data_IF_232361414087
#
_entry.id   IF_232361414087
#
_cell.length_a   1.000
_cell.length_b   1.000
_cell.length_c   1.000
_cell.angle_alpha   90.00
_cell.angle_beta   90.00
_cell.angle_gamma   90.00
#
_symmetry.space_group_name_H-M   'P 1'
#
loop_
_entity.id
_entity.type
_entity.pdbx_description
1 polymer ?
#
# COMPACT_ATOMS: atom_id res chain seq x y z
N UNK A 1 8.94 -5.28 -9.84
CA UNK A 1 10.09 -6.27 -10.19
C UNK A 1 9.25 -7.20 -9.60
N UNK A 2 8.66 -8.67 -10.13
CA UNK A 2 8.52 -9.92 -9.70
C UNK A 2 9.88 -10.24 -9.23
N UNK A 3 9.94 -11.24 -7.99
CA UNK A 3 11.24 -11.97 -7.52
C UNK A 3 10.76 -13.63 -7.50
N UNK A 4 9.49 -13.67 -6.84
CA UNK A 4 9.37 -15.01 -6.75
C UNK A 4 7.57 -15.09 -6.44
N UNK A 5 7.49 -16.46 -7.34
CA UNK A 5 5.71 -16.81 -6.12
C UNK A 5 5.30 -17.95 -6.25
N UNK A 6 4.63 -18.60 -5.19
CA UNK A 6 4.24 -19.95 -4.95
C UNK A 6 2.54 -19.78 -4.89
N UNK A 7 2.13 -21.00 -4.30
CA UNK A 7 0.52 -20.86 -3.86
C UNK A 7 0.87 -20.37 -3.12
N UNK A 8 1.86 -20.32 -1.93
CA UNK A 8 1.40 -19.76 -0.67
C UNK A 8 1.53 -18.48 -0.27
N UNK A 9 2.60 -17.80 -1.07
CA UNK A 9 3.28 -16.49 -1.27
C UNK A 9 3.68 -16.12 -2.09
N UNK A 10 3.26 -14.33 -2.83
CA UNK A 10 4.34 -14.23 -3.81
C UNK A 10 5.56 -13.10 -2.67
N UNK A 11 6.30 -12.81 -3.69
CA UNK A 11 7.27 -12.03 -3.36
C UNK A 11 7.87 -10.70 -4.44
N UNK A 12 8.20 -9.29 -4.31
CA UNK A 12 8.16 -8.65 -4.98
C UNK A 12 9.26 -7.44 -4.74
N UNK A 13 9.38 -6.40 -5.40
CA UNK A 13 9.94 -4.99 -4.93
C UNK A 13 9.53 -3.79 -5.89
N UNK A 14 8.42 -3.15 -5.59
CA UNK A 14 8.25 -1.47 -6.15
C UNK A 14 9.38 -0.90 -5.77
N UNK A 15 9.39 -0.37 -7.08
CA UNK A 15 10.41 1.55 -6.93
C UNK A 15 9.46 2.22 -7.33
N UNK A 16 9.44 3.20 -6.45
CA UNK A 16 8.44 4.34 -6.39
C UNK A 16 9.45 5.57 -6.85
N UNK A 17 8.98 6.44 -7.97
CA UNK A 17 9.66 7.85 -8.16
C UNK A 17 8.91 8.62 -7.17
N UNK A 18 10.15 10.01 -6.70
CA UNK A 18 9.85 11.12 -6.41
C UNK A 18 8.13 11.19 -7.00
N UNK A 19 7.28 11.64 -5.30
CA UNK A 19 6.50 12.42 -5.75
C UNK A 19 5.34 11.35 -6.46
N UNK A 20 5.75 10.16 -6.54
CA UNK A 20 4.28 9.04 -7.06
C UNK A 20 3.96 8.15 -5.90
N UNK A 21 2.54 7.65 -5.71
CA UNK A 21 2.02 6.82 -5.06
C UNK A 21 1.52 5.53 -5.54
N UNK A 22 1.53 4.59 -4.61
CA UNK A 22 0.23 3.52 -5.06
C UNK A 22 -0.93 4.21 -4.34
N UNK A 23 -2.15 4.02 -5.49
CA UNK A 23 -3.15 4.96 -4.53
C UNK A 23 -3.88 3.33 -3.44
N UNK A 24 -4.61 4.21 -2.85
CA UNK A 24 -5.80 3.46 -1.94
C UNK A 24 -6.13 2.03 -2.55
N UNK A 25 -5.54 0.89 -1.59
CA UNK A 25 -6.43 -0.26 -2.35
C UNK A 25 -5.57 -1.54 -1.10
N UNK A 26 -6.64 -2.60 -1.53
CA UNK A 26 -6.67 -3.83 -0.88
C UNK A 26 -6.17 -4.92 -1.11
N UNK A 27 -6.24 -5.89 -0.23
CA UNK A 27 -5.54 -7.43 0.03
C UNK A 27 -6.31 -8.32 0.86
N UNK A 28 -7.42 -8.34 -0.04
CA UNK A 28 -8.06 -9.38 0.29
C UNK A 28 -8.26 -10.87 1.13
N UNK A 29 -8.01 -10.88 2.44
CA UNK A 29 -7.86 -12.21 2.66
C UNK A 29 -6.48 -12.38 2.21
N UNK A 30 -5.66 -11.85 2.64
CA UNK A 30 -3.99 -11.56 2.72
C UNK A 30 -3.57 -10.95 3.93
N UNK A 31 -2.27 -11.58 4.04
CA UNK A 31 -1.50 -11.13 5.13
C UNK A 31 -0.44 -10.92 4.13
N UNK A 32 0.52 -9.42 4.79
CA UNK A 32 1.27 -8.62 3.51
C UNK A 32 1.97 -8.17 4.70
N UNK A 33 3.90 -8.13 4.23
CA UNK A 33 4.80 -7.54 4.64
C UNK A 33 5.41 -6.72 4.16
N UNK A 34 5.34 -5.33 4.24
CA UNK A 34 6.27 -4.23 3.23
C UNK A 34 7.35 -4.09 4.05
N UNK A 35 8.82 -3.82 3.87
CA UNK A 35 10.15 -3.29 4.10
C UNK A 35 10.56 -2.52 3.21
N UNK A 36 10.73 -0.93 3.12
CA UNK A 36 11.15 -0.46 3.22
C UNK A 36 12.90 -0.43 2.37
N UNK A 37 13.55 -0.63 1.25
CA UNK A 37 14.98 -0.94 1.07
C UNK A 37 16.18 0.04 0.42
N UNK A 38 15.23 1.03 0.66
CA UNK A 38 15.79 2.34 0.14
C UNK A 38 14.70 3.26 0.04
N UNK A 39 15.11 4.45 0.98
CA UNK A 39 14.23 5.91 0.54
C UNK A 39 13.39 5.91 1.74
N UNK A 40 12.73 6.70 1.86
CA UNK A 40 11.48 7.11 2.37
C UNK A 40 9.87 6.62 2.11
N UNK A 41 8.96 5.51 2.68
CA UNK A 41 8.09 5.48 2.42
C UNK A 41 6.78 5.49 3.22
N UNK A 42 5.75 6.79 2.87
CA UNK A 42 4.91 7.03 3.81
C UNK A 42 3.58 6.10 3.47
N UNK A 43 3.27 5.38 4.58
CA UNK A 43 2.11 4.59 4.73
C UNK A 43 0.88 5.40 5.21
N UNK A 44 -0.53 4.99 4.47
CA UNK A 44 -1.57 5.46 4.87
C UNK A 44 -2.95 4.48 5.16
N UNK A 45 -3.54 3.81 6.01
CA UNK A 45 -4.48 2.98 6.09
C UNK A 45 -6.20 3.32 6.45
N UNK A 46 -7.14 2.86 5.67
CA UNK A 46 -8.41 3.28 5.71
C UNK A 46 -9.08 2.03 6.28
N UNK A 47 -10.25 2.03 6.17
CA UNK A 47 -11.22 0.50 6.17
C UNK A 47 -12.49 0.98 5.11
N UNK A 48 -13.03 0.47 4.53
CA UNK A 48 -14.72 0.72 4.21
C UNK A 48 -15.45 1.06 5.40
N UNK A 49 -16.08 2.09 5.19
CA UNK A 49 -16.78 2.87 6.22
C UNK A 49 -16.28 2.88 7.59
N UNK A 50 -14.88 3.75 6.93
CA UNK A 50 -13.64 3.88 7.28
C UNK A 50 -13.29 4.66 8.87
N UNK A 51 -11.81 4.25 9.08
CA UNK A 51 -11.02 4.95 9.87
C UNK A 51 -10.42 4.73 9.19
N UNK A 52 -9.28 6.40 9.23
CA UNK A 52 -8.22 6.38 8.85
C UNK A 52 -7.14 6.49 10.07
N UNK A 53 -6.61 5.12 10.10
CA UNK A 53 -6.35 4.36 11.34
C UNK A 53 -4.85 4.90 12.01
N UNK A 54 -4.26 4.82 11.23
CA UNK A 54 -2.04 5.46 11.28
C UNK A 54 -1.73 6.46 9.37
N UNK A 55 -0.65 7.04 10.16
CA UNK A 55 0.23 7.44 8.61
C UNK A 55 1.21 7.58 9.60
N UNK A 56 2.40 6.38 8.89
CA UNK A 56 3.69 6.20 9.46
C UNK A 56 4.56 6.18 8.62
N UNK A 57 5.66 7.06 8.78
CA UNK A 57 7.04 6.90 7.67
C UNK A 57 7.64 5.85 7.88
N UNK A 58 8.65 4.99 7.10
CA UNK A 58 9.15 3.67 6.77
C UNK A 58 10.78 4.24 6.38
N UNK A 59 11.21 4.03 6.95
CA UNK A 59 12.76 4.10 5.98
C UNK A 59 13.60 2.86 5.96
N UNK A 60 14.92 2.46 5.42
CA UNK A 60 15.69 1.53 5.59
C UNK A 60 15.96 1.06 6.94
N UNK A 61 16.50 1.52 7.85
CA UNK A 61 16.02 1.56 9.56
C UNK A 61 15.16 0.99 10.12
N UNK A 62 14.01 1.25 9.36
CA UNK A 62 12.82 1.27 10.26
C UNK A 62 12.12 -0.25 9.95
N UNK A 63 11.97 -1.19 10.94
CA UNK A 63 11.01 -2.57 10.68
C UNK A 63 10.15 -2.33 9.76
N UNK A 64 9.65 -3.76 9.27
CA UNK A 64 8.54 -3.98 8.16
C UNK A 64 7.14 -3.52 8.88
N UNK A 65 6.30 -2.72 8.07
CA UNK A 65 4.75 -2.59 7.59
C UNK A 65 4.01 -3.74 7.71
N UNK A 66 3.09 -4.12 8.63
CA UNK A 66 2.86 -5.48 8.73
C UNK A 66 1.19 -5.46 8.08
N UNK A 67 0.23 -6.16 7.83
CA UNK A 67 -0.73 -5.86 6.89
C UNK A 67 -1.63 -7.60 7.36
N UNK A 68 -3.01 -7.57 7.82
CA UNK A 68 -3.58 -8.91 7.85
C UNK A 68 -4.81 -8.55 7.58
N UNK A 69 -5.80 -9.65 6.84
CA UNK A 69 -6.97 -9.74 6.55
C UNK A 69 -8.17 -8.67 7.07
N UNK A 70 -7.91 -8.47 8.54
CA UNK A 70 -8.50 -7.62 9.28
C UNK A 70 -8.14 -7.06 9.69
N UNK A 71 -6.87 -5.95 9.67
CA UNK A 71 -6.04 -4.80 10.11
C UNK A 71 -4.86 -4.44 9.25
N UNK A 72 -4.95 -2.90 8.79
CA UNK A 72 -4.16 -2.36 7.99
C UNK A 72 -3.98 -2.76 6.83
N UNK A 73 -5.27 -3.60 5.93
CA UNK A 73 -5.31 -4.35 4.56
C UNK A 73 -5.98 -2.88 3.40
N UNK A 74 -5.86 -2.16 4.26
CA UNK A 74 -6.22 -0.79 2.90
C UNK A 74 -5.41 0.06 3.33
N UNK A 75 -4.35 0.27 2.48
CA UNK A 75 -3.23 1.46 2.27
C UNK A 75 -3.05 1.85 1.08
N UNK A 76 -2.15 3.56 1.39
CA UNK A 76 -1.75 4.17 0.43
C UNK A 76 -0.30 4.60 0.39
N UNK A 77 0.71 4.19 -0.01
CA UNK A 77 2.13 3.91 -0.17
C UNK A 77 2.50 5.15 -0.92
N UNK A 78 3.03 6.67 -0.08
CA UNK A 78 3.82 7.65 -1.36
C UNK A 78 5.30 7.49 -0.65
N UNK A 79 5.91 7.77 -2.27
CA UNK A 79 7.13 7.98 -1.78
C UNK A 79 7.26 9.43 -1.01
N UNK A 80 8.39 9.64 -0.25
CA UNK A 80 8.88 10.46 0.77
C UNK A 80 9.95 11.43 0.37
N UNK A 81 10.05 12.80 0.19
CA UNK A 81 11.42 13.28 -0.30
C UNK A 81 12.49 12.98 -0.79
N UNK A 82 12.20 11.99 -2.30
CA UNK A 82 12.77 11.34 -3.28
C UNK A 82 12.44 9.95 -3.81
N UNK A 83 12.83 8.92 -4.48
CA UNK A 83 12.27 7.65 -4.88
C UNK A 83 12.59 7.17 -3.72
N UNK A 84 11.46 5.70 -3.18
CA UNK A 84 11.19 5.03 -2.67
C UNK A 84 11.46 3.41 -3.20
N UNK A 85 12.34 2.33 -2.62
CA UNK A 85 12.54 1.12 -3.17
C UNK A 85 11.42 0.28 -1.83
N UNK A 86 10.58 -0.40 -1.91
CA UNK A 86 10.04 -1.47 -1.05
C UNK A 86 9.93 -2.73 -1.22
N UNK A 87 10.72 -4.11 -0.27
CA UNK A 87 9.79 -5.38 -0.34
C UNK A 87 8.82 -5.47 -0.29
N UNK A 88 7.74 -6.52 -1.07
CA UNK A 88 6.62 -7.08 -0.72
C UNK A 88 6.50 -7.97 -0.69
N UNK A 89 5.68 -8.98 0.69
CA UNK A 89 5.38 -10.52 0.62
C UNK A 89 3.74 -10.24 1.11
N UNK A 90 2.99 -10.95 0.04
CA UNK A 90 1.86 -11.05 0.06
C UNK A 90 1.61 -12.88 0.51
N UNK A 91 0.92 -13.22 1.26
CA UNK A 91 0.70 -14.32 1.50
C UNK A 91 -0.81 -15.00 1.98
N UNK A 92 -1.87 -15.51 1.06
CA UNK A 92 -1.50 -15.81 -0.05
C UNK A 92 -1.39 -14.57 -1.28
N UNK A 93 -1.01 -14.63 -2.69
CA UNK A 93 -1.08 -13.91 -3.40
C UNK A 93 -2.25 -13.25 -3.77
N UNK A 94 -2.40 -12.38 -4.45
CA UNK A 94 -3.48 -11.91 -5.63
C UNK A 94 -4.24 -13.17 -6.60
N UNK A 95 -5.45 -13.25 -6.80
CA UNK A 95 -6.25 -14.23 -6.95
C UNK A 95 -7.51 -13.58 -7.66
N UNK A 96 -7.55 -13.06 -8.84
CA UNK A 96 -8.96 -13.10 -9.33
C UNK A 96 -10.28 -14.28 -9.51
N UNK A 97 -9.32 -15.19 -9.90
CA UNK A 97 -10.24 -16.13 -10.07
C UNK A 97 -10.78 -16.94 -8.73
N UNK A 98 -10.52 -16.85 -7.82
CA UNK A 98 -11.13 -17.05 -6.33
C UNK A 98 -11.03 -15.60 -5.70
N UNK A 99 -11.51 -14.47 -5.77
CA UNK A 99 -11.97 -13.27 -5.73
C UNK A 99 -10.88 -12.74 -4.41
N UNK A 100 -9.61 -12.59 -4.75
CA UNK A 100 -8.80 -11.89 -4.11
C UNK A 100 -8.30 -11.08 -5.35
N UNK A 101 -8.94 -10.38 -5.69
CA UNK A 101 -8.87 -8.80 -6.84
C UNK A 101 -8.48 -8.02 -5.91
N UNK A 102 -7.39 -7.11 -5.96
CA UNK A 102 -6.90 -5.69 -5.37
C UNK A 102 -7.96 -4.57 -6.20
N UNK A 103 -8.33 -3.93 -5.28
CA UNK A 103 -9.58 -2.72 -5.73
C UNK A 103 -8.78 -1.72 -4.99
N UNK A 104 -9.27 -0.80 -5.80
CA UNK A 104 -9.16 0.71 -5.63
C UNK A 104 -10.38 1.48 -4.86
N UNK A 105 -9.62 2.42 -3.90
CA UNK A 105 -10.77 3.43 -3.12
C UNK A 105 -10.40 5.01 -3.13
N UNK A 106 -11.09 5.98 -3.15
CA UNK A 106 -10.82 7.04 -2.78
C UNK A 106 -11.52 7.50 -1.65
N UNK A 107 -10.25 8.44 -0.50
CA UNK A 107 -11.01 8.86 0.40
C UNK A 107 -12.05 10.16 0.04
N UNK A 108 -13.08 9.87 0.58
CA UNK A 108 -14.57 10.71 0.59
C UNK A 108 -14.16 12.20 1.92
N UNK A 109 -13.80 13.25 1.69
CA UNK A 109 -13.99 14.42 2.38
C UNK A 109 -15.24 14.96 3.00
N UNK A 110 -15.50 14.70 3.97
CA UNK A 110 -16.62 15.60 4.59
C UNK A 110 -16.75 16.96 4.14
N UNK A 111 -17.72 17.52 3.39
CA UNK A 111 -18.09 18.58 2.94
C UNK A 111 -18.19 19.98 4.14
N UNK A 112 -16.94 20.74 4.80
CA UNK A 112 -16.33 21.02 6.00
C UNK A 112 -16.24 22.76 5.53
N UNK A 113 -17.07 23.40 6.36
CA UNK A 113 -16.60 25.10 6.00
C UNK A 113 -15.32 25.16 6.36
N UNK A 114 -14.34 25.90 5.14
CA UNK A 114 -13.06 26.48 5.06
C UNK A 114 -12.38 26.89 6.44
N UNK A 115 -12.40 26.46 7.64
CA UNK A 115 -11.50 26.63 8.61
C UNK A 115 -11.29 25.87 9.63
N UNK A 116 -10.89 24.42 9.19
CA UNK A 116 -10.07 23.27 9.77
C UNK A 116 -9.10 22.86 9.01
N UNK A 117 -8.14 23.47 9.29
CA UNK A 117 -6.67 22.39 8.66
C UNK A 117 -6.78 20.98 9.23
N UNK A 118 -6.86 20.41 8.40
CA UNK A 118 -7.33 19.01 9.33
C UNK A 118 -4.87 18.72 9.01
N UNK A 119 -4.89 18.72 10.08
CA UNK A 119 -3.49 18.53 10.85
C UNK A 119 -3.26 16.92 11.12
N UNK A 120 -2.21 16.73 11.07
CA UNK A 120 -2.00 15.02 11.14
C UNK A 120 -2.14 14.46 12.26
N UNK A 121 -2.56 15.20 13.37
CA UNK A 121 -2.57 14.80 15.22
C UNK A 121 -4.15 14.42 15.33
N UNK A 122 -5.33 14.61 14.18
CA UNK A 122 -6.57 13.68 14.55
C UNK A 122 -6.49 12.65 13.86
N UNK A 123 -6.16 11.59 13.76
CA UNK A 123 -6.08 10.20 14.19
C UNK A 123 -5.83 9.43 15.04
N UNK A 124 -6.75 8.47 15.63
CA UNK A 124 -7.81 7.87 14.21
C UNK A 124 -9.12 8.60 13.66
N UNK A 125 -9.53 8.82 12.77
CA UNK A 125 -10.79 9.85 11.98
C UNK A 125 -11.52 9.03 11.10
N UNK A 126 -12.52 9.43 11.59
CA UNK A 126 -13.68 8.36 10.78
C UNK A 126 -13.38 8.72 9.44
N UNK A 127 -13.71 8.19 7.84
CA UNK A 127 -13.50 8.42 6.64
C UNK A 127 -14.58 7.87 5.94
N UNK A 128 -15.25 8.04 4.95
CA UNK A 128 -15.87 7.74 4.22
C UNK A 128 -14.84 7.09 2.93
N UNK A 129 -14.91 5.61 2.27
CA UNK A 129 -14.08 5.14 1.24
C UNK A 129 -15.19 4.90 -0.09
N UNK A 130 -14.67 5.31 -1.10
CA UNK A 130 -15.93 5.08 -2.45
C UNK A 130 -14.85 4.24 -2.97
N UNK A 131 -15.21 2.96 -3.15
CA UNK A 131 -14.61 1.92 -4.57
C UNK A 131 -14.33 2.61 -6.07
N UNK A 132 -13.54 2.92 -6.44
CA UNK A 132 -13.11 3.16 -7.50
C UNK A 132 -12.34 1.93 -8.82
N UNK A 133 -12.18 2.28 -9.97
CA UNK A 133 -11.41 1.96 -10.77
C UNK A 133 -10.14 2.15 -10.66
N UNK A 134 -9.05 1.83 -10.79
CA UNK A 134 -7.44 2.15 -11.03
C UNK A 134 -7.73 3.97 -11.79
N UNK A 135 -6.43 4.28 -10.62
CA UNK A 135 -6.94 5.80 -11.14
C UNK A 135 -5.81 5.69 -12.53
N UNK A 136 -6.55 7.32 -13.57
CA UNK A 136 -5.89 6.91 -14.92
C UNK A 136 -4.15 7.13 -14.84
N UNK A 137 -4.05 8.00 -13.63
CA UNK A 137 -2.62 8.65 -13.47
C UNK A 137 -1.97 7.49 -12.97
N UNK A 138 -2.24 5.71 -12.12
CA UNK A 138 -1.39 5.32 -11.87
C UNK A 138 -1.47 4.02 -12.69
N UNK A 139 0.10 3.69 -13.06
CA UNK A 139 0.40 2.24 -13.91
C UNK A 139 1.27 2.00 -12.69
N UNK A 140 1.41 0.77 -12.56
CA UNK A 140 2.67 -0.16 -12.10
C UNK A 140 3.08 -0.99 -13.61
N UNK A 141 4.32 -0.86 -13.94
CA UNK A 141 5.24 -1.86 -15.32
C UNK A 141 5.71 -2.61 -14.05
N UNK A 142 5.91 -3.99 -15.18
CA UNK A 142 7.11 -4.84 -14.47
C UNK A 142 7.93 -4.72 -15.02
N UNK A 143 8.92 -4.76 -14.31
CA UNK A 143 10.63 -5.09 -14.72
C UNK A 143 11.15 -6.42 -14.52
N UNK A 144 12.14 -7.12 -15.17
CA UNK A 144 12.85 -8.50 -14.67
C UNK A 144 13.88 -7.98 -13.63
N UNK A 145 13.49 -9.38 -12.21
CA UNK A 145 14.70 -9.24 -11.64
C UNK A 145 16.04 -9.31 -11.64
N UNK A 146 16.78 -8.70 -11.61
CA UNK A 146 18.33 -8.46 -11.77
C UNK A 146 19.13 -9.53 -11.14
N UNK A 147 19.21 -9.60 -9.78
CA UNK A 147 19.50 -9.84 -8.49
C UNK A 147 19.72 -11.14 -8.51
N UNK A 148 20.76 -11.97 -7.07
CA UNK A 148 20.42 -13.47 -7.30
C UNK A 148 19.75 -14.33 -6.89
N UNK A 149 19.92 -15.02 -8.02
CA UNK A 149 18.89 -16.47 -8.23
C UNK A 149 18.07 -16.59 -6.90
N UNK A 150 16.65 -16.70 -6.91
CA UNK A 150 16.23 -17.49 -5.75
C UNK A 150 15.67 -18.93 -6.11
N UNK A 151 15.71 -19.36 -5.44
CA UNK A 151 15.42 -21.24 -5.83
C UNK A 151 14.54 -21.41 -4.14
N UNK A 152 13.60 -22.62 -4.44
CA UNK A 152 12.69 -23.01 -4.02
C UNK A 152 13.40 -23.70 -2.76
#
# INVERSE_FOLDING_TARGET
MHIYETEGFSLGVFLLKSGTSIPLHDHPGMHGMLKVLYGTARDRDAVRAGVLRSRAEYTEASGPCVLTPYRDNLHQIDAVDGPAAFLDILAPPYDPDDGRDCHYYRVLEPVRPKEASSSACDLPREVWLLETPQADDFWCEGEPYPGPKVFP
#
